data_IF_523558927882
#
_entry.id   IF_523558927882
#
_cell.length_a   1.000
_cell.length_b   1.000
_cell.length_c   1.000
_cell.angle_alpha   90.00
_cell.angle_beta   90.00
_cell.angle_gamma   90.00
#
_symmetry.space_group_name_H-M   'P 1'
#
loop_
_entity.id
_entity.type
_entity.pdbx_description
1 polymer ?
#
# COMPACT_ATOMS: atom_id res chain seq x y z
N UNK A 1 -1.74 20.51 21.83
CA UNK A 1 -0.91 19.79 20.61
C UNK A 1 -0.30 20.98 19.42
N UNK A 2 1.28 21.00 19.24
CA UNK A 2 1.99 21.99 18.21
C UNK A 2 1.73 21.45 17.32
N UNK A 3 0.83 21.58 16.50
CA UNK A 3 0.72 21.11 14.62
C UNK A 3 1.59 21.61 14.60
N UNK A 4 2.12 22.36 14.07
CA UNK A 4 3.49 22.90 12.96
C UNK A 4 4.43 22.03 13.55
N UNK A 5 4.77 21.89 15.02
CA UNK A 5 5.96 21.12 15.25
C UNK A 5 5.65 19.89 14.82
N UNK A 6 4.60 19.05 15.20
CA UNK A 6 4.21 17.64 14.44
C UNK A 6 4.32 17.34 13.26
N UNK A 7 3.83 18.85 12.34
CA UNK A 7 3.80 18.54 10.82
C UNK A 7 5.49 18.32 11.01
N UNK A 8 5.99 18.91 11.01
CA UNK A 8 7.36 19.35 10.67
C UNK A 8 8.59 18.03 10.66
N UNK A 9 7.78 17.25 12.02
CA UNK A 9 8.73 15.71 12.11
C UNK A 9 8.44 15.03 10.88
N UNK A 10 7.05 14.97 10.30
CA UNK A 10 6.85 14.08 8.89
C UNK A 10 7.44 14.55 7.55
N UNK A 11 8.14 16.02 7.58
CA UNK A 11 8.42 16.62 6.63
C UNK A 11 9.84 16.18 6.21
N UNK A 12 10.22 16.96 7.87
CA UNK A 12 11.69 16.09 7.78
C UNK A 12 12.12 14.25 7.41
N UNK A 13 11.32 13.48 7.90
CA UNK A 13 11.40 12.28 7.96
C UNK A 13 11.45 12.17 6.16
N UNK A 14 10.26 12.25 5.43
CA UNK A 14 9.88 12.51 4.38
C UNK A 14 11.27 12.92 3.27
N UNK A 15 11.23 14.08 3.68
CA UNK A 15 12.69 14.75 2.87
C UNK A 15 14.21 14.54 2.68
N UNK A 16 14.41 14.53 4.14
CA UNK A 16 15.94 14.74 4.64
C UNK A 16 16.39 12.87 5.09
N UNK A 17 15.31 12.06 5.28
CA UNK A 17 15.35 10.42 5.27
C UNK A 17 15.26 9.80 4.42
N UNK A 18 13.67 9.34 4.16
CA UNK A 18 13.25 8.77 3.23
C UNK A 18 13.49 9.22 1.36
N UNK A 19 12.97 9.97 0.92
CA UNK A 19 13.22 10.98 -0.30
C UNK A 19 14.29 10.22 -0.68
N UNK A 20 14.83 11.02 0.44
CA UNK A 20 16.85 11.05 0.36
C UNK A 20 17.89 10.21 -0.17
N UNK A 21 17.21 9.03 0.75
CA UNK A 21 17.91 7.64 0.82
C UNK A 21 17.47 7.17 -0.91
N UNK A 22 16.30 7.12 -1.15
CA UNK A 22 15.62 6.77 -2.97
C UNK A 22 15.95 6.97 -3.70
N UNK A 23 16.98 8.60 -3.52
CA UNK A 23 17.39 9.36 -4.46
C UNK A 23 19.48 9.20 -4.77
N UNK A 24 19.86 9.03 -3.47
CA UNK A 24 21.15 8.66 -3.46
C UNK A 24 21.17 7.25 -3.39
N UNK A 25 20.80 6.40 -2.71
CA UNK A 25 21.33 4.75 -2.36
C UNK A 25 20.44 4.16 -3.91
N UNK A 26 19.12 3.68 -3.73
CA UNK A 26 18.51 3.04 -4.86
C UNK A 26 18.53 3.56 -6.03
N UNK A 27 18.78 4.78 -6.83
CA UNK A 27 18.88 4.67 -8.06
C UNK A 27 20.30 4.74 -8.78
N UNK A 28 20.35 3.70 -9.62
CA UNK A 28 21.34 3.51 -10.38
C UNK A 28 21.79 4.59 -11.61
N UNK A 29 22.36 5.45 -10.93
CA UNK A 29 22.48 6.29 -12.39
C UNK A 29 23.20 6.27 -13.62
N UNK A 30 23.98 5.06 -13.23
CA UNK A 30 24.48 4.84 -14.68
C UNK A 30 24.07 3.97 -15.36
N UNK A 31 23.34 2.50 -14.87
CA UNK A 31 22.21 1.73 -15.57
C UNK A 31 20.41 2.50 -15.44
N UNK A 32 20.10 3.77 -15.20
CA UNK A 32 19.38 4.67 -15.47
C UNK A 32 18.20 3.19 -15.07
N UNK A 33 18.16 2.73 -13.79
CA UNK A 33 17.33 1.81 -13.06
C UNK A 33 17.48 1.75 -11.63
N UNK A 34 16.23 0.90 -10.85
CA UNK A 34 16.95 1.12 -9.13
C UNK A 34 17.69 -0.53 -9.46
N UNK A 35 18.12 -0.45 -7.75
CA UNK A 35 18.86 -1.74 -7.49
C UNK A 35 17.72 -2.18 -6.37
N UNK A 36 17.09 -3.48 -7.21
CA UNK A 36 16.19 -3.94 -6.23
C UNK A 36 16.37 -4.69 -5.39
N UNK A 37 17.66 -4.85 -4.85
CA UNK A 37 18.15 -5.29 -3.44
C UNK A 37 18.90 -4.19 -3.12
N UNK A 38 18.63 -4.07 -1.64
CA UNK A 38 19.97 -3.83 -0.60
C UNK A 38 19.70 -4.06 0.81
N UNK A 39 20.99 -4.60 1.50
CA UNK A 39 20.44 -4.98 2.76
C UNK A 39 20.49 -3.30 3.33
N UNK A 40 20.31 -4.10 5.07
CA UNK A 40 21.12 -2.90 6.00
C UNK A 40 22.07 -2.33 6.38
N UNK A 41 23.25 -3.26 5.79
CA UNK A 41 24.45 -2.13 5.82
C UNK A 41 24.47 -1.70 4.68
N UNK A 42 24.12 -1.68 3.60
CA UNK A 42 24.19 -0.73 2.17
C UNK A 42 24.53 -1.14 1.04
N UNK A 43 25.00 -3.17 1.42
CA UNK A 43 25.25 -3.58 0.43
C UNK A 43 24.31 -3.79 -0.77
N UNK A 44 24.35 -3.26 -2.28
CA UNK A 44 23.58 -3.29 -3.12
C UNK A 44 23.93 -4.50 -4.32
N UNK A 45 22.95 -5.28 -4.50
CA UNK A 45 22.86 -6.42 -6.01
C UNK A 45 22.22 -5.35 -7.12
N UNK A 46 22.95 -5.30 -7.76
CA UNK A 46 22.72 -4.99 -8.73
C UNK A 46 22.17 -6.05 -10.14
N UNK A 47 22.17 -7.48 -10.18
CA UNK A 47 21.65 -8.11 -10.51
C UNK A 47 20.25 -8.43 -10.03
N UNK A 48 19.40 -7.92 -8.97
CA UNK A 48 18.62 -8.06 -8.63
C UNK A 48 17.44 -7.86 -9.26
N UNK A 49 16.55 -8.60 -9.15
CA UNK A 49 15.07 -8.61 -10.47
C UNK A 49 14.81 -7.39 -9.78
N UNK A 50 13.88 -6.58 -10.37
CA UNK A 50 12.40 -5.86 -10.04
C UNK A 50 11.26 -5.98 -10.16
N UNK A 51 10.60 -5.98 -8.74
CA UNK A 51 9.10 -6.52 -8.83
C UNK A 51 8.38 -5.79 -9.25
N UNK A 52 7.48 -5.58 -10.33
CA UNK A 52 6.04 -4.58 -10.26
C UNK A 52 5.69 -3.52 -9.06
N UNK A 53 5.54 -4.72 -7.77
CA UNK A 53 5.23 -3.92 -6.53
C UNK A 53 6.19 -3.02 -6.35
N UNK A 54 7.61 -3.02 -6.47
CA UNK A 54 8.85 -2.22 -5.70
C UNK A 54 8.73 -1.17 -7.00
N UNK A 55 8.47 -1.08 -8.32
CA UNK A 55 8.77 -0.68 -9.19
C UNK A 55 7.71 0.47 -9.48
N UNK A 56 6.40 0.23 -9.18
CA UNK A 56 5.34 0.92 -8.87
C UNK A 56 4.75 1.93 -8.07
N UNK A 57 5.26 1.13 -6.74
CA UNK A 57 5.49 1.90 -5.51
C UNK A 57 6.24 3.05 -5.54
N UNK A 58 7.19 3.12 -5.98
CA UNK A 58 8.69 4.01 -6.48
C UNK A 58 7.89 4.64 -7.40
N UNK A 59 7.12 4.66 -8.39
CA UNK A 59 6.57 5.86 -9.44
C UNK A 59 5.27 6.73 -8.40
N UNK A 60 4.59 5.60 -7.63
CA UNK A 60 3.47 6.24 -6.46
C UNK A 60 4.22 7.43 -5.76
N UNK A 61 5.31 6.84 -4.98
CA UNK A 61 5.67 7.78 -3.99
C UNK A 61 5.79 8.94 -4.63
N UNK A 62 6.97 9.00 -5.74
CA UNK A 62 7.77 10.02 -6.62
C UNK A 62 6.61 11.33 -6.81
N UNK A 63 5.75 10.54 -7.57
CA UNK A 63 4.49 11.34 -8.20
C UNK A 63 3.89 12.27 -7.43
N UNK A 64 3.13 11.66 -5.69
CA UNK A 64 2.58 12.37 -4.82
C UNK A 64 3.56 13.15 -4.11
N UNK A 65 4.92 13.03 -4.02
CA UNK A 65 5.99 13.37 -3.33
C UNK A 65 5.94 14.96 -3.98
N UNK A 66 5.96 14.74 -5.50
CA UNK A 66 6.21 15.87 -6.54
C UNK A 66 5.17 16.92 -6.59
N UNK A 67 4.10 16.25 -5.84
CA UNK A 67 2.42 17.33 -5.44
C UNK A 67 2.69 18.13 -3.98
N UNK A 68 3.49 17.48 -3.44
CA UNK A 68 3.77 18.41 -1.93
C UNK A 68 4.78 19.46 -2.25
N UNK A 69 5.88 19.01 -3.19
CA UNK A 69 7.41 19.45 -3.40
C UNK A 69 7.56 19.43 -4.49
N UNK A 70 7.34 19.97 -5.53
CA UNK A 70 7.73 20.17 -6.86
C UNK A 70 9.31 20.36 -7.00
N UNK A 71 9.93 19.32 -7.42
CA UNK A 71 11.08 19.30 -7.07
C UNK A 71 12.13 18.57 -8.66
N UNK A 72 13.19 19.18 -9.45
CA UNK A 72 13.32 18.69 -10.83
C UNK A 72 14.05 16.87 -9.93
N UNK A 73 14.13 16.70 -8.97
CA UNK A 73 14.79 15.39 -8.61
C UNK A 73 13.73 14.20 -9.07
N UNK A 74 12.55 14.70 -7.89
CA UNK A 74 11.28 13.60 -7.79
C UNK A 74 10.88 13.83 -8.89
N UNK A 75 10.59 14.31 -10.16
CA UNK A 75 9.84 14.29 -11.21
C UNK A 75 11.22 13.53 -11.79
N UNK A 76 12.39 13.55 -11.68
CA UNK A 76 13.77 12.85 -12.61
C UNK A 76 13.10 11.22 -11.67
N UNK A 77 12.86 11.31 -10.88
CA UNK A 77 12.80 9.59 -10.17
C UNK A 77 11.19 9.21 -10.73
N UNK A 78 10.34 9.71 -10.62
CA UNK A 78 8.78 9.51 -11.27
C UNK A 78 8.87 9.42 -12.65
N UNK A 79 9.79 9.85 -13.25
CA UNK A 79 9.91 9.49 -14.78
C UNK A 79 10.89 8.63 -15.30
N UNK A 80 12.04 8.31 -14.97
CA UNK A 80 12.09 6.78 -14.81
C UNK A 80 12.07 5.68 -14.57
N UNK A 81 10.83 5.88 -13.34
CA UNK A 81 9.89 4.69 -12.63
C UNK A 81 8.87 4.44 -13.66
N UNK A 82 8.56 5.20 -14.16
CA UNK A 82 7.34 5.10 -15.30
C UNK A 82 7.67 5.09 -17.05
N UNK A 83 8.77 5.14 -17.06
CA UNK A 83 9.99 4.86 -17.91
C UNK A 83 9.91 3.11 -17.66
N UNK A 84 10.32 2.76 -17.01
CA UNK A 84 10.67 1.28 -16.89
C UNK A 84 9.57 0.50 -16.55
N UNK A 85 8.66 1.02 -15.92
CA UNK A 85 7.22 0.34 -16.13
C UNK A 85 6.89 -0.06 -17.47
N UNK A 86 6.63 1.25 -17.86
CA UNK A 86 6.48 1.26 -19.52
C UNK A 86 7.02 0.54 -20.87
N UNK A 87 8.16 0.40 -20.35
CA UNK A 87 9.13 -0.09 -21.31
C UNK A 87 9.65 -1.66 -21.25
N UNK A 88 9.12 -2.16 -19.80
CA UNK A 88 9.91 -2.66 -19.65
C UNK A 88 8.81 -4.45 -18.56
N UNK A 89 7.88 -3.88 -18.43
CA UNK A 89 7.03 -4.45 -17.86
C UNK A 89 5.81 -4.70 -18.56
N UNK A 90 5.08 -3.80 -19.08
CA UNK A 90 4.26 -3.47 -19.68
C UNK A 90 4.35 -4.60 -20.84
N UNK A 91 3.16 -5.76 -20.76
CA UNK A 91 3.03 -6.56 -21.86
C UNK A 91 2.50 -6.42 -23.06
N UNK A 92 3.12 -6.09 -24.11
CA UNK A 92 2.82 -5.70 -25.71
C UNK A 92 2.00 -6.82 -26.57
N UNK A 93 2.24 -7.91 -26.05
CA UNK A 93 1.36 -8.82 -26.68
C UNK A 93 0.01 -9.49 -25.62
N UNK A 94 -0.27 -9.08 -24.79
CA UNK A 94 -1.20 -9.77 -23.73
C UNK A 94 -2.17 -8.50 -22.93
N UNK A 95 -1.24 -7.36 -23.04
CA UNK A 95 -1.31 -6.46 -21.87
C UNK A 95 -1.18 -6.90 -20.25
N UNK A 96 -1.33 -5.96 -19.66
CA UNK A 96 -1.18 -6.14 -18.06
C UNK A 96 0.51 -6.00 -18.15
N UNK A 97 0.70 -6.32 -16.83
CA UNK A 97 2.24 -6.34 -16.50
C UNK A 97 2.67 -7.53 -16.05
N UNK A 98 4.06 -7.56 -15.96
CA UNK A 98 4.98 -8.53 -15.68
C UNK A 98 5.18 -8.93 -13.96
N UNK A 99 5.04 -10.03 -13.72
CA UNK A 99 5.29 -10.13 -11.78
C UNK A 99 6.96 -8.90 -11.73
N UNK A 100 7.54 -9.79 -12.67
CA UNK A 100 9.31 -9.45 -12.07
C UNK A 100 9.94 -9.46 -13.55
N UNK A 101 11.15 -8.11 -13.58
CA UNK A 101 11.63 -8.24 -14.76
C UNK A 101 13.21 -8.34 -14.21
N UNK A 102 14.19 -8.85 -15.05
CA UNK A 102 15.57 -8.10 -15.29
C UNK A 102 15.82 -6.98 -15.12
N UNK A 103 16.62 -6.65 -14.51
CA UNK A 103 18.19 -5.08 -14.90
C UNK A 103 17.75 -5.44 -16.12
N UNK A 104 17.96 -6.00 -17.09
CA UNK A 104 18.23 -5.92 -18.55
C UNK A 104 17.31 -5.75 -18.95
N UNK A 105 15.70 -5.97 -18.53
CA UNK A 105 14.29 -5.43 -18.93
C UNK A 105 13.70 -7.13 -19.41
N UNK A 106 14.18 -8.09 -19.16
CA UNK A 106 13.90 -9.08 -19.83
C UNK A 106 12.49 -10.11 -18.81
N UNK A 107 11.63 -10.43 -18.97
CA UNK A 107 10.60 -10.70 -17.91
C UNK A 107 11.47 -12.08 -16.92
N UNK A 108 11.30 -12.20 -16.06
CA UNK A 108 11.62 -13.26 -15.09
C UNK A 108 10.57 -13.93 -14.62
N UNK A 109 9.43 -13.59 -13.91
CA UNK A 109 8.03 -14.10 -13.46
C UNK A 109 7.06 -12.99 -14.59
N UNK A 110 6.11 -13.95 -15.28
CA UNK A 110 5.38 -13.04 -16.65
C UNK A 110 3.67 -13.18 -16.17
N UNK A 111 3.66 -14.26 -14.74
CA UNK A 111 2.20 -14.44 -14.00
C UNK A 111 1.85 -12.60 -14.05
N UNK A 112 0.31 -12.88 -13.91
CA UNK A 112 -0.55 -11.66 -14.15
C UNK A 112 -1.02 -11.45 -12.76
N UNK A 113 -0.67 -10.88 -11.39
CA UNK A 113 -1.02 -10.94 -10.38
C UNK A 113 -2.00 -9.58 -9.92
N UNK A 114 -3.28 -9.60 -9.62
CA UNK A 114 -4.24 -8.57 -9.91
C UNK A 114 -3.87 -7.46 -8.63
N UNK A 115 -3.07 -7.99 -7.53
CA UNK A 115 -2.76 -7.44 -6.76
C UNK A 115 -1.13 -5.75 -7.56
N UNK A 116 -0.46 -6.24 -8.53
CA UNK A 116 0.61 -5.91 -8.99
C UNK A 116 -0.18 -5.11 -10.06
N UNK A 117 -1.29 -5.25 -11.05
CA UNK A 117 -1.72 -4.86 -11.59
C UNK A 117 -2.82 -3.53 -11.30
N UNK A 118 -3.23 -3.77 -9.82
CA UNK A 118 -4.19 -2.55 -9.26
C UNK A 118 -3.09 -1.62 -8.80
N UNK A 119 -1.36 -1.57 -8.55
CA UNK A 119 -0.45 -1.02 -8.13
C UNK A 119 -0.29 -0.28 -9.34
N UNK A 120 0.03 -1.15 -9.89
CA UNK A 120 0.26 -0.36 -11.60
C UNK A 120 -0.97 1.14 -12.21
N UNK A 121 -1.79 0.69 -12.05
CA UNK A 121 -3.18 1.33 -12.18
C UNK A 121 -3.14 2.52 -11.30
N UNK A 122 -2.85 2.32 -10.06
CA UNK A 122 -2.72 3.24 -8.78
C UNK A 122 -1.71 4.55 -9.49
N UNK A 123 -0.24 3.91 -9.33
CA UNK A 123 0.75 4.50 -9.75
C UNK A 123 0.62 4.90 -11.11
N UNK A 124 0.19 5.04 -11.83
CA UNK A 124 -0.13 6.03 -13.44
C UNK A 124 -1.43 6.49 -12.89
N UNK A 125 -2.39 6.52 -12.14
CA UNK A 125 -3.35 7.58 -11.87
C UNK A 125 -2.63 8.99 -10.93
N UNK A 126 -1.48 8.27 -9.81
CA UNK A 126 -0.84 9.44 -9.21
C UNK A 126 0.24 10.27 -10.14
N UNK A 127 0.78 9.18 -11.14
CA UNK A 127 1.64 10.16 -12.20
C UNK A 127 0.81 10.91 -12.93
N UNK A 128 -0.17 10.60 -13.50
CA UNK A 128 -1.50 11.47 -14.02
C UNK A 128 -1.83 12.66 -13.34
N UNK A 129 -1.72 12.54 -11.81
CA UNK A 129 -2.08 13.88 -11.29
C UNK A 129 -1.41 14.72 -10.25
N UNK A 130 0.07 14.04 -10.85
CA UNK A 130 1.03 15.00 -10.56
C UNK A 130 1.67 15.54 -11.83
N UNK A 131 1.54 14.81 -13.12
CA UNK A 131 2.45 15.55 -14.34
C UNK A 131 1.15 15.77 -15.73
N UNK A 132 -0.21 15.23 -15.52
CA UNK A 132 -0.70 15.69 -16.57
C UNK A 132 -0.43 14.57 -17.70
N UNK A 133 0.38 13.96 -18.00
CA UNK A 133 0.82 12.76 -18.49
C UNK A 133 -0.72 11.92 -19.40
N UNK A 134 -1.18 11.98 -20.50
CA UNK A 134 -2.41 11.72 -21.24
C UNK A 134 -2.12 9.62 -21.35
N UNK A 135 -0.56 9.57 -21.41
CA UNK A 135 -0.27 8.02 -21.81
C UNK A 135 -0.41 7.02 -20.07
N UNK A 136 -0.38 7.88 -19.21
CA UNK A 136 -0.63 7.61 -17.90
C UNK A 136 -1.68 7.04 -17.82
N UNK A 137 -2.26 8.02 -18.11
CA UNK A 137 -4.46 8.07 -17.36
C UNK A 137 -4.56 6.84 -18.47
N UNK A 138 -4.34 6.36 -20.06
CA UNK A 138 -4.36 5.61 -21.13
C UNK A 138 -4.16 4.09 -20.65
N UNK A 139 -3.26 3.95 -19.47
CA UNK A 139 -2.47 3.13 -19.33
C UNK A 139 -3.23 2.36 -18.09
N UNK A 140 -3.95 3.58 -17.64
CA UNK A 140 -4.49 3.19 -15.87
C UNK A 140 -5.93 2.97 -16.53
N UNK A 141 -6.72 3.06 -17.27
CA UNK A 141 -7.17 2.82 -18.31
C UNK A 141 -7.88 1.98 -18.48
N UNK A 142 -6.40 1.61 -19.27
CA UNK A 142 -6.45 0.31 -20.10
C UNK A 142 -5.98 -1.33 -18.82
N UNK A 143 -5.43 -0.17 -17.89
CA UNK A 143 -5.80 -1.79 -16.67
C UNK A 143 -7.01 -2.27 -16.23
N UNK A 144 -7.94 -0.67 -15.94
CA UNK A 144 -9.08 -1.16 -15.15
C UNK A 144 -9.99 -1.81 -16.54
N UNK A 145 -9.83 -1.33 -17.55
CA UNK A 145 -10.55 -2.64 -18.28
C UNK A 145 -10.01 -4.10 -18.53
N UNK A 146 -8.64 -4.31 -17.90
CA UNK A 146 -8.32 -5.84 -18.01
C UNK A 146 -9.18 -6.23 -17.30
N UNK A 147 -8.39 -5.39 -15.47
CA UNK A 147 -9.00 -6.08 -14.39
C UNK A 147 -10.26 -6.40 -14.53
N UNK A 148 -11.46 -5.69 -14.72
CA UNK A 148 -12.83 -5.97 -15.12
C UNK A 148 -13.18 -6.94 -16.02
N UNK A 149 -12.34 -7.39 -16.91
CA UNK A 149 -12.58 -8.22 -17.81
C UNK A 149 -11.86 -9.81 -17.25
N UNK A 150 -10.65 -9.58 -16.26
CA UNK A 150 -9.82 -11.48 -16.13
C UNK A 150 -9.99 -11.45 -14.81
N UNK A 151 -10.26 -10.61 -13.90
CA UNK A 151 -10.06 -10.41 -12.37
C UNK A 151 -11.23 -10.76 -11.51
N UNK A 152 -12.37 -9.66 -12.43
CA UNK A 152 -13.97 -9.47 -11.57
C UNK A 152 -14.50 -11.17 -11.88
N UNK A 153 -15.23 -11.40 -10.86
CA UNK A 153 -15.71 -12.48 -10.98
C UNK A 153 -17.68 -12.09 -10.87
N UNK A 154 -17.90 -12.72 -11.73
CA UNK A 154 -19.31 -12.11 -12.13
C UNK A 154 -20.72 -13.01 -11.17
N UNK A 155 -19.88 -14.25 -11.25
CA UNK A 155 -20.81 -14.91 -10.11
C UNK A 155 -21.07 -14.36 -8.66
N UNK A 156 -20.11 -14.11 -8.01
CA UNK A 156 -19.98 -14.42 -6.47
C UNK A 156 -19.87 -12.86 -6.07
N UNK A 157 -19.14 -12.14 -7.08
CA UNK A 157 -18.47 -10.68 -6.94
C UNK A 157 -16.82 -10.85 -6.40
N UNK A 158 -16.50 -9.49 -6.65
CA UNK A 158 -15.09 -9.28 -5.88
C UNK A 158 -14.17 -9.86 -7.09
N UNK A 159 -12.66 -10.31 -6.62
CA UNK A 159 -11.47 -9.63 -7.81
C UNK A 159 -10.90 -11.56 -7.28
N UNK A 160 -10.71 -12.42 -8.37
CA UNK A 160 -9.34 -13.41 -8.06
C UNK A 160 -8.25 -12.88 -8.09
N UNK A 161 -7.11 -13.83 -7.26
CA UNK A 161 -5.41 -13.27 -7.33
C UNK A 161 -4.80 -13.23 -8.37
N UNK A 162 -5.10 -14.19 -9.43
CA UNK A 162 -3.94 -14.07 -10.20
C UNK A 162 -4.66 -15.23 -11.73
N UNK A 163 -3.57 -14.41 -12.88
CA UNK A 163 -4.16 -15.59 -13.96
C UNK A 163 -2.53 -15.55 -14.81
N UNK A 164 -2.34 -16.60 -15.71
CA UNK A 164 -1.33 -16.93 -16.61
C UNK A 164 -0.87 -15.60 -17.34
N UNK A 165 0.28 -15.40 -17.96
CA UNK A 165 0.79 -14.36 -18.73
C UNK A 165 -0.41 -14.04 -19.83
N UNK A 166 -1.20 -15.34 -20.50
CA UNK A 166 -2.25 -14.81 -21.52
C UNK A 166 -3.46 -14.96 -20.86
N UNK A 167 -3.56 -14.87 -19.55
CA UNK A 167 -5.07 -14.72 -19.05
C UNK A 167 -5.75 -16.05 -18.54
N UNK A 168 -5.43 -17.05 -18.68
CA UNK A 168 -5.85 -18.21 -18.37
C UNK A 168 -5.23 -18.72 -16.76
N UNK A 169 -6.20 -19.37 -16.29
CA UNK A 169 -6.80 -19.71 -15.06
C UNK A 169 -5.38 -20.79 -14.63
N UNK A 170 -4.71 -20.12 -13.63
CA UNK A 170 -3.71 -20.81 -12.72
C UNK A 170 -4.26 -21.61 -12.15
N UNK A 171 -2.52 -22.79 -11.41
CA UNK A 171 -3.36 -23.38 -10.55
C UNK A 171 -2.62 -22.89 -9.12
N UNK A 172 -1.81 -21.87 -8.92
CA UNK A 172 -1.00 -21.41 -8.44
C UNK A 172 -1.51 -19.68 -8.34
N UNK A 173 -2.35 -19.10 -7.13
CA UNK A 173 -2.89 -17.72 -7.40
C UNK A 173 -2.39 -17.13 -6.15
N UNK A 174 -0.96 -17.66 -5.40
CA UNK A 174 -0.60 -16.87 -4.03
C UNK A 174 -0.10 -15.86 -4.46
N UNK A 175 0.19 -14.49 -3.82
CA UNK A 175 0.71 -13.40 -3.67
C UNK A 175 2.44 -13.71 -3.35
N UNK A 176 2.20 -14.13 -2.07
CA UNK A 176 4.43 -15.09 -1.88
C UNK A 176 3.40 -16.51 -1.34
N UNK A 177 5.00 -16.98 -1.33
CA UNK A 177 4.90 -18.18 -0.50
C UNK A 177 4.30 -18.43 0.88
N UNK A 178 3.98 -17.45 1.15
CA UNK A 178 2.98 -17.18 2.90
C UNK A 178 2.25 -17.65 2.90
N UNK A 179 1.61 -17.14 1.69
CA UNK A 179 -0.09 -17.21 1.45
C UNK A 179 -0.44 -18.31 0.91
N UNK A 180 -2.06 -18.71 1.47
CA UNK A 180 -3.05 -19.77 1.36
C UNK A 180 -2.99 -19.54 -0.34
N UNK A 181 -3.33 -21.03 -0.82
CA UNK A 181 -3.46 -20.54 -2.36
C UNK A 181 -4.88 -20.90 -2.32
N UNK A 182 -6.04 -19.45 -2.35
CA UNK A 182 -6.96 -19.33 -2.98
C UNK A 182 -7.17 -18.55 -3.99
N UNK A 183 -8.77 -18.45 -4.04
CA UNK A 183 -9.24 -17.46 -5.07
C UNK A 183 -9.36 -15.92 -4.70
N UNK A 184 -9.31 -15.49 -3.75
CA UNK A 184 -9.72 -14.11 -2.73
C UNK A 184 -8.88 -14.24 -2.02
N UNK A 185 -8.92 -12.94 -1.47
CA UNK A 185 -7.98 -12.22 -0.43
C UNK A 185 -8.64 -10.89 -0.04
N UNK A 186 -8.56 -10.50 1.19
CA UNK A 186 -8.88 -9.46 1.47
C UNK A 186 -7.98 -8.34 1.27
N UNK A 187 -6.17 -8.67 1.12
CA UNK A 187 -5.00 -7.86 0.71
C UNK A 187 -5.07 -7.38 -0.68
N UNK A 188 -5.73 -8.44 -1.39
CA UNK A 188 -5.66 -7.72 -3.26
C UNK A 188 -6.74 -6.59 -3.15
N UNK A 189 -8.02 -7.04 -2.74
CA UNK A 189 -9.11 -6.43 -2.40
C UNK A 189 -8.88 -5.07 -2.06
N UNK A 190 -8.25 -5.20 -0.87
CA UNK A 190 -7.87 -3.57 -0.33
C UNK A 190 -7.01 -2.84 -1.38
N UNK A 191 -6.45 -3.25 -2.37
CA UNK A 191 -5.21 -2.49 -2.83
C UNK A 191 -6.20 -2.27 -4.28
N UNK A 192 -7.05 -3.15 -4.56
CA UNK A 192 -7.82 -3.00 -5.94
C UNK A 192 -8.73 -1.40 -5.49
N UNK A 193 -9.12 -1.67 -4.38
CA UNK A 193 -9.97 -0.58 -3.94
C UNK A 193 -9.32 0.82 -3.94
N UNK A 194 -8.10 0.71 -3.12
CA UNK A 194 -7.09 1.89 -3.06
C UNK A 194 -6.87 2.87 -4.84
N UNK A 195 -6.59 1.88 -5.55
CA UNK A 195 -6.08 1.55 -7.46
C UNK A 195 -7.53 2.32 -7.60
N UNK A 196 -8.80 1.82 -7.34
CA UNK A 196 -10.14 2.50 -8.26
C UNK A 196 -10.26 3.68 -7.89
N UNK A 197 -10.38 4.23 -6.54
CA UNK A 197 -10.38 5.24 -5.98
C UNK A 197 -9.70 6.27 -6.47
N UNK A 198 -8.29 6.28 -6.59
CA UNK A 198 -7.31 7.07 -7.22
C UNK A 198 -7.48 7.08 -8.83
N UNK A 199 -8.46 5.84 -9.62
CA UNK A 199 -8.26 6.14 -10.85
C UNK A 199 -9.60 6.97 -11.20
N UNK A 200 -10.32 7.17 -9.68
CA UNK A 200 -12.61 7.78 -10.32
C UNK A 200 -11.62 9.13 -10.07
N UNK A 201 -10.75 9.63 -9.29
CA UNK A 201 -10.00 11.22 -9.11
C UNK A 201 -9.64 11.30 -10.64
N UNK A 202 -9.26 10.64 -10.91
CA UNK A 202 -8.78 10.83 -13.05
C UNK A 202 -9.66 10.79 -14.12
N UNK A 203 -10.46 9.51 -14.16
CA UNK A 203 -11.68 8.99 -15.37
C UNK A 203 -12.74 8.91 -14.27
N UNK A 204 -13.44 10.08 -14.29
CA UNK A 204 -14.69 10.11 -13.00
C UNK A 204 -15.98 9.51 -14.14
N UNK A 205 -15.98 8.40 -13.89
CA UNK A 205 -17.15 7.39 -14.78
C UNK A 205 -17.94 6.79 -14.24
N UNK A 206 -19.33 6.31 -14.78
CA UNK A 206 -20.45 6.00 -13.47
C UNK A 206 -19.87 4.08 -13.06
N UNK A 207 -18.84 3.60 -14.22
CA UNK A 207 -18.44 2.66 -14.28
C UNK A 207 -17.89 1.99 -13.12
N UNK A 208 -16.70 3.29 -13.17
CA UNK A 208 -16.11 3.05 -12.11
C UNK A 208 -16.42 3.47 -10.65
N UNK A 209 -17.10 4.51 -10.55
CA UNK A 209 -18.00 4.66 -9.40
C UNK A 209 -18.74 3.85 -8.62
N UNK A 210 -19.22 2.96 -9.74
CA UNK A 210 -19.89 1.31 -9.43
C UNK A 210 -19.09 0.67 -8.77
N UNK A 211 -17.89 0.45 -9.28
CA UNK A 211 -16.87 -0.36 -9.01
C UNK A 211 -16.31 -0.18 -7.37
N UNK A 212 -16.16 0.82 -7.80
CA UNK A 212 -15.60 1.69 -6.06
C UNK A 212 -16.80 1.09 -5.02
N UNK A 213 -17.97 1.86 -5.36
CA UNK A 213 -19.06 1.38 -4.18
C UNK A 213 -18.96 0.11 -3.95
N UNK A 214 -19.02 -1.02 -4.96
CA UNK A 214 -18.95 -2.50 -5.04
C UNK A 214 -18.28 -3.08 -3.91
N UNK A 215 -16.82 -2.24 -4.43
CA UNK A 215 -15.56 -2.96 -3.27
C UNK A 215 -15.93 -2.44 -2.22
N UNK A 216 -16.22 -1.35 -1.68
CA UNK A 216 -16.48 -1.11 -0.43
C UNK A 216 -17.76 -1.86 0.48
N UNK A 217 -18.75 -2.14 -0.07
CA UNK A 217 -19.40 -3.24 -0.16
C UNK A 217 -18.99 -4.31 0.10
N UNK A 218 -18.02 -5.04 -0.55
CA UNK A 218 -17.26 -5.88 -0.59
C UNK A 218 -16.39 -6.29 1.28
N UNK A 219 -16.34 -5.53 1.69
CA UNK A 219 -15.43 -5.03 2.72
C UNK A 219 -16.41 -5.41 3.71
N UNK A 220 -17.78 -4.55 4.11
CA UNK A 220 -18.74 -4.28 4.97
C UNK A 220 -19.33 -5.74 4.71
N UNK A 221 -19.87 -6.39 3.85
CA UNK A 221 -20.30 -7.19 4.04
C UNK A 221 -20.15 -8.98 3.74
N UNK A 222 -18.61 -9.49 3.93
CA UNK A 222 -17.50 -10.11 2.96
C UNK A 222 -16.55 -10.32 3.88
N UNK A 223 -15.85 -9.22 3.83
CA UNK A 223 -14.49 -8.85 4.57
C UNK A 223 -14.38 -8.59 6.11
N UNK A 224 -14.86 -7.82 6.25
CA UNK A 224 -15.34 -7.40 7.77
C UNK A 224 -16.41 -8.51 8.61
N UNK A 225 -15.38 -9.04 9.38
CA UNK A 225 -16.03 -9.94 10.66
C UNK A 225 -16.93 -9.00 11.74
N UNK A 226 -17.72 -8.51 11.40
CA UNK A 226 -18.82 -7.45 12.03
C UNK A 226 -18.94 -7.82 13.55
N UNK A 227 -18.59 -9.38 14.30
CA UNK A 227 -18.74 -9.49 15.39
C UNK A 227 -17.34 -9.13 16.28
N UNK A 228 -16.26 -9.96 15.41
CA UNK A 228 -14.91 -10.04 15.91
C UNK A 228 -14.39 -8.28 15.80
N UNK A 229 -14.77 -7.34 15.02
CA UNK A 229 -14.44 -6.30 14.15
C UNK A 229 -12.45 -6.58 13.46
N UNK A 230 -12.48 -7.92 13.07
CA UNK A 230 -11.21 -7.57 11.98
C UNK A 230 -11.29 -7.75 10.49
N UNK A 231 -10.37 -7.92 10.07
CA UNK A 231 -11.12 -7.92 8.39
C UNK A 231 -10.42 -9.42 8.40
N UNK A 232 -11.40 -10.77 7.48
CA UNK A 232 -10.54 -11.97 7.19
C UNK A 232 -9.82 -12.48 6.26
N UNK A 233 -8.91 -13.06 5.77
CA UNK A 233 -7.86 -12.61 4.79
C UNK A 233 -8.01 -13.45 3.66
N UNK A 234 -8.41 -14.72 3.57
CA UNK A 234 -8.91 -15.72 2.60
C UNK A 234 -9.79 -16.34 2.45
N UNK A 235 -9.91 -16.71 1.28
CA UNK A 235 -11.77 -16.72 1.40
C UNK A 235 -11.51 -17.75 -0.26
N UNK A 236 -12.44 -18.87 -0.36
CA UNK A 236 -12.98 -19.60 -1.61
C UNK A 236 -13.30 -18.62 -2.73
N UNK A 237 -13.25 -18.82 -3.77
CA UNK A 237 -13.87 -18.36 -5.26
C UNK A 237 -15.33 -17.71 -4.23
N UNK A 238 -16.49 -18.53 -3.42
CA UNK A 238 -18.47 -17.93 -2.94
C UNK A 238 -17.99 -17.58 -1.43
N UNK A 239 -16.53 -16.80 -1.44
CA UNK A 239 -16.18 -16.48 -0.30
C UNK A 239 -16.66 -17.55 1.23
N UNK A 240 -16.01 -18.55 0.92
CA UNK A 240 -16.07 -19.37 2.21
C UNK A 240 -14.67 -18.92 2.69
N UNK A 241 -14.74 -18.99 4.02
CA UNK A 241 -13.74 -18.11 4.75
C UNK A 241 -12.66 -19.95 4.94
N UNK A 242 -11.31 -19.08 4.49
CA UNK A 242 -10.35 -20.26 4.66
C UNK A 242 -9.19 -19.68 5.73
N UNK A 243 -8.79 -18.44 6.49
CA UNK A 243 -8.06 -18.29 7.41
C UNK A 243 -8.76 -17.91 8.69
N UNK A 244 -8.23 -18.06 9.62
CA UNK A 244 -8.15 -17.65 10.85
C UNK A 244 -6.84 -16.76 11.70
N UNK A 245 -6.48 -15.76 10.57
CA UNK A 245 -5.50 -14.86 11.12
C UNK A 245 -6.09 -13.49 10.76
N UNK A 246 -5.44 -13.25 12.26
CA UNK A 246 -5.63 -11.66 12.58
C UNK A 246 -4.58 -10.76 12.07
N UNK A 247 -4.95 -9.87 11.12
CA UNK A 247 -3.63 -8.81 10.72
C UNK A 247 -4.06 -7.63 11.07
N UNK A 248 -3.20 -7.52 11.91
CA UNK A 248 -3.15 -5.56 12.98
C UNK A 248 -3.20 -4.78 11.69
N UNK A 249 -1.76 -5.18 10.80
CA UNK A 249 -1.24 -4.04 9.95
C UNK A 249 -2.59 -3.63 8.96
N UNK A 250 -3.48 -4.33 8.67
CA UNK A 250 -4.54 -4.99 7.45
C UNK A 250 -5.79 -4.00 7.99
N UNK A 251 -5.99 -4.32 9.60
CA UNK A 251 -7.09 -3.88 10.03
C UNK A 251 -7.01 -2.13 10.05
N UNK A 252 -5.80 -1.77 10.61
CA UNK A 252 -5.80 -0.49 10.85
C UNK A 252 -5.80 0.72 9.17
N UNK A 253 -5.01 -0.50 8.34
CA UNK A 253 -4.73 0.13 6.93
C UNK A 253 -5.93 0.74 6.44
N UNK A 254 -7.44 -0.49 6.65
CA UNK A 254 -7.91 -0.65 6.34
C UNK A 254 -9.18 0.51 6.19
N UNK A 255 -8.66 1.45 8.08
CA UNK A 255 -10.12 1.97 8.51
C UNK A 255 -9.53 3.46 7.52
N UNK A 256 -8.44 3.46 7.36
CA UNK A 256 -8.33 5.05 6.17
C UNK A 256 -8.90 4.87 4.77
N UNK A 257 -8.26 3.59 4.06
CA UNK A 257 -8.52 3.13 2.80
C UNK A 257 -10.04 3.48 2.63
N UNK A 258 -10.61 2.43 3.33
CA UNK A 258 -12.07 2.56 3.27
C UNK A 258 -13.00 3.72 3.62
N UNK A 259 -12.41 4.93 4.39
CA UNK A 259 -12.75 6.18 4.55
C UNK A 259 -12.35 6.89 3.19
N UNK A 260 -11.33 6.69 2.97
CA UNK A 260 -10.70 7.76 1.75
C UNK A 260 -11.53 7.32 0.49
N UNK A 261 -11.99 6.12 0.01
CA UNK A 261 -12.52 5.91 -0.64
C UNK A 261 -14.27 6.24 -0.56
N UNK A 262 -14.72 5.88 0.13
CA UNK A 262 -16.07 6.46 0.64
C UNK A 262 -16.29 8.19 0.62
N UNK A 263 -15.32 8.31 1.38
CA UNK A 263 -15.08 10.54 1.08
C UNK A 263 -15.26 10.32 -0.78
N UNK A 264 -14.25 9.80 -1.50
CA UNK A 264 -14.08 10.33 -2.78
C UNK A 264 -15.31 9.82 -3.81
N UNK A 265 -15.93 9.10 -3.40
CA UNK A 265 -17.47 8.44 -3.70
C UNK A 265 -18.21 9.49 -3.44
N UNK A 266 -18.29 9.53 -2.34
CA UNK A 266 -19.50 11.33 -1.42
C UNK A 266 -20.65 10.70 -1.73
N UNK A 267 -21.21 9.72 -1.33
CA UNK A 267 -22.31 9.11 -0.91
C UNK A 267 -22.25 9.07 1.07
N UNK A 268 -23.40 9.62 1.38
CA UNK A 268 -23.16 10.06 2.87
C UNK A 268 -23.64 8.75 3.58
N UNK A 269 -24.63 8.07 3.09
CA UNK A 269 -25.04 6.82 3.87
C UNK A 269 -23.63 5.38 3.76
N UNK A 270 -23.28 5.90 3.39
CA UNK A 270 -21.85 5.14 2.73
C UNK A 270 -20.37 5.52 3.49
N UNK A 271 -20.39 6.66 3.56
CA UNK A 271 -19.13 7.38 4.32
C UNK A 271 -19.85 7.23 6.04
N UNK A 272 -20.80 7.18 6.47
CA UNK A 272 -21.59 6.62 7.86
C UNK A 272 -21.03 5.41 8.43
N UNK A 273 -21.78 4.50 7.30
CA UNK A 273 -21.51 2.75 7.21
C UNK A 273 -19.74 2.73 7.36
N UNK A 274 -19.21 3.05 6.44
CA UNK A 274 -17.50 3.09 6.79
C UNK A 274 -17.00 3.54 7.90
N UNK A 275 -17.53 5.15 8.11
CA UNK A 275 -16.99 5.38 10.05
C UNK A 275 -17.26 4.68 11.11
N UNK A 276 -18.73 4.06 10.84
CA UNK A 276 -18.70 2.83 11.97
C UNK A 276 -17.38 1.97 12.09
N UNK A 277 -17.56 1.37 10.75
CA UNK A 277 -16.71 0.26 10.67
C UNK A 277 -15.23 0.59 11.07
N UNK A 278 -14.40 1.72 10.62
CA UNK A 278 -13.27 1.96 11.24
C UNK A 278 -12.66 2.48 12.69
N UNK A 279 -13.91 2.97 13.26
CA UNK A 279 -14.15 3.15 14.61
C UNK A 279 -14.27 1.69 15.37
N UNK A 280 -14.49 0.68 15.06
CA UNK A 280 -14.66 -0.72 15.55
C UNK A 280 -13.48 -1.47 15.56
N UNK A 281 -12.84 -1.73 14.01
CA UNK A 281 -10.95 -2.04 13.46
C UNK A 281 -10.33 -1.10 14.51
N UNK A 282 -10.10 -0.20 14.66
CA UNK A 282 -9.26 0.40 15.27
C UNK A 282 -9.57 0.56 17.06
N UNK A 283 -10.30 0.21 17.78
CA UNK A 283 -10.67 -0.08 19.13
C UNK A 283 -10.01 -1.13 18.95
N UNK A 284 -10.45 -2.51 18.03
CA UNK A 284 -10.01 -4.15 18.64
C UNK A 284 -8.79 -4.19 17.96
N UNK A 285 -8.45 -3.24 17.31
CA UNK A 285 -6.03 -2.88 17.06
C UNK A 285 -5.57 -2.12 18.38
N UNK A 286 -6.22 -1.33 18.78
CA UNK A 286 -5.49 -0.67 20.00
C UNK A 286 -5.56 -1.87 21.21
N UNK A 287 -7.02 -2.97 21.06
CA UNK A 287 -6.84 -3.89 22.57
C UNK A 287 -6.14 -5.08 22.05
N UNK A 288 -5.62 -5.38 20.95
CA UNK A 288 -5.39 -6.28 20.58
C UNK A 288 -3.90 -6.47 20.07
N UNK A 289 -3.43 -5.27 19.36
CA UNK A 289 -2.66 -5.67 17.95
C UNK A 289 -1.47 -4.56 18.51
N UNK A 290 -2.25 -4.06 19.86
CA UNK A 290 -0.65 -2.66 20.23
C UNK A 290 0.26 -3.66 21.43
N UNK A 291 1.44 -3.46 20.95
CA UNK A 291 2.02 -3.38 22.69
C UNK A 291 2.03 -2.50 23.14
N UNK A 292 2.27 -2.34 24.61
CA UNK A 292 2.39 -1.07 25.62
C UNK A 292 3.34 -0.33 25.10
N UNK A 293 4.40 -0.09 24.15
CA UNK A 293 5.33 0.99 23.93
C UNK A 293 4.88 1.15 22.49
N UNK A 294 4.19 0.85 22.08
CA UNK A 294 2.83 1.73 20.92
C UNK A 294 3.38 0.70 19.70
N UNK A 295 3.94 -0.06 19.63
CA UNK A 295 4.76 -0.99 17.99
C UNK A 295 3.20 -1.73 17.88
N UNK A 296 2.94 -1.87 17.06
CA UNK A 296 1.99 -2.93 16.18
C UNK A 296 2.22 -4.03 15.74
N UNK A 297 1.93 -5.57 16.45
CA UNK A 297 2.38 -6.36 16.06
C UNK A 297 2.15 -7.29 14.80
N UNK A 298 2.62 -7.85 13.96
CA UNK A 298 2.14 -8.15 12.80
C UNK A 298 1.27 -8.64 12.50
N UNK A 299 1.46 -9.99 13.57
CA UNK A 299 -0.27 -10.63 13.16
C UNK A 299 -0.77 -11.56 14.05
N UNK A 300 -1.58 -12.45 14.44
CA UNK A 300 -2.26 -13.37 15.21
C UNK A 300 -2.34 -14.13 14.32
N UNK A 301 -1.34 -15.46 14.50
CA UNK A 301 -2.01 -17.00 13.54
C UNK A 301 -2.17 -17.90 15.00
N UNK A 302 -3.31 -18.78 14.92
CA UNK A 302 -3.46 -20.47 15.85
C UNK A 302 -3.50 -19.67 17.14
N UNK A 303 -4.15 -19.00 17.68
CA UNK A 303 -4.22 -18.44 19.11
C UNK A 303 -2.57 -17.55 19.40
N UNK A 304 -1.55 -17.32 18.24
CA UNK A 304 -0.58 -16.57 19.20
C UNK A 304 -0.18 -15.64 18.27
N UNK A 305 0.43 -14.51 19.10
CA UNK A 305 0.88 -13.03 18.54
C UNK A 305 1.66 -13.32 18.06
N UNK A 306 2.18 -12.95 16.63
CA UNK A 306 3.73 -12.93 16.76
C UNK A 306 4.22 -11.57 17.13
N UNK A 307 4.99 -11.24 17.79
CA UNK A 307 5.99 -10.47 18.54
C UNK A 307 7.01 -9.70 17.46
N UNK A 308 6.61 -9.43 16.40
CA UNK A 308 7.42 -8.94 15.16
C UNK A 308 6.70 -7.67 15.22
N UNK A 309 7.86 -6.34 15.03
CA UNK A 309 7.06 -4.92 14.38
C UNK A 309 7.58 -4.68 12.97
N UNK A 310 6.68 -5.18 11.79
CA UNK A 310 7.25 -4.98 10.20
C UNK A 310 6.79 -3.12 10.44
N UNK A 311 7.86 -2.54 9.85
CA UNK A 311 7.33 -1.59 9.18
C UNK A 311 6.57 -0.57 8.59
N UNK A 312 5.73 -1.29 7.86
CA UNK A 312 4.59 -0.82 7.24
C UNK A 312 3.17 -1.08 8.31
N UNK A 313 2.90 -1.94 9.16
CA UNK A 313 2.02 -1.64 10.12
C UNK A 313 1.98 -0.59 11.04
N UNK A 314 3.30 -0.22 11.43
CA UNK A 314 3.77 0.74 11.91
C UNK A 314 3.22 1.97 11.08
N UNK A 315 3.52 2.30 9.97
CA UNK A 315 3.34 3.22 9.33
C UNK A 315 1.90 4.07 9.39
N UNK A 316 1.01 2.23 9.01
CA UNK A 316 -0.41 2.61 8.95
C UNK A 316 -1.27 2.55 9.98
N UNK A 317 -0.27 2.42 10.95
CA UNK A 317 -1.33 3.05 12.73
C UNK A 317 -1.03 4.64 12.64
N UNK A 318 -0.06 4.92 12.25
CA UNK A 318 0.33 5.91 13.12
C UNK A 318 -1.34 7.25 11.73
N UNK A 319 -1.45 6.63 10.60
CA UNK A 319 -2.29 7.57 9.71
C UNK A 319 -4.17 6.63 10.14
N UNK A 320 -3.92 5.49 10.77
CA UNK A 320 -5.68 4.97 10.59
C UNK A 320 -5.81 5.49 12.32
N UNK A 321 -4.77 5.79 12.83
CA UNK A 321 -5.46 6.06 14.66
C UNK A 321 -5.70 7.72 14.46
N UNK A 322 -4.94 8.43 13.47
CA UNK A 322 -5.01 9.76 13.25
C UNK A 322 -6.51 9.53 12.36
N UNK A 323 -6.99 8.99 11.21
CA UNK A 323 -8.34 8.78 10.81
C UNK A 323 -9.17 8.83 11.43
N UNK A 324 -9.23 8.01 12.57
CA UNK A 324 -10.20 8.01 13.13
C UNK A 324 -10.55 8.49 14.47
N UNK A 325 -9.11 9.23 15.29
CA UNK A 325 -9.29 10.92 15.62
C UNK A 325 -10.25 12.06 14.88
N UNK A 326 -9.66 11.91 13.61
CA UNK A 326 -10.31 12.88 12.97
C UNK A 326 -12.06 12.51 12.70
N UNK A 327 -12.61 11.31 12.56
CA UNK A 327 -13.97 10.94 12.61
C UNK A 327 -14.78 11.20 14.05
N UNK A 328 -13.90 10.98 15.23
CA UNK A 328 -14.79 10.83 16.37
C UNK A 328 -14.24 12.03 17.11
N UNK A 329 -13.06 12.95 16.64
CA UNK A 329 -12.61 13.33 17.84
C UNK A 329 -12.07 13.24 19.61
N UNK A 330 -12.44 11.27 19.59
CA UNK A 330 -12.18 11.23 20.45
C UNK A 330 -10.36 11.19 21.00
N UNK A 331 -9.98 11.93 21.73
CA UNK A 331 -8.52 12.19 22.00
C UNK A 331 -7.66 10.95 22.23
N UNK A 332 -8.33 9.86 22.46
CA UNK A 332 -7.45 8.65 23.00
C UNK A 332 -6.99 8.06 21.34
N UNK A 333 -7.92 8.19 20.48
CA UNK A 333 -6.98 7.88 18.78
C UNK A 333 -5.71 8.85 18.54
N UNK A 334 -5.90 10.12 18.98
CA UNK A 334 -5.17 11.13 18.36
C UNK A 334 -3.75 10.23 19.34
N UNK A 335 -3.50 10.17 20.63
CA UNK A 335 -2.77 9.42 21.21
C UNK A 335 -1.87 7.96 21.03
N UNK A 336 -2.82 7.34 20.36
CA UNK A 336 -2.26 6.27 19.71
C UNK A 336 -1.62 6.54 18.63
N UNK A 337 -2.08 7.32 17.55
CA UNK A 337 -1.01 7.89 16.66
C UNK A 337 0.42 8.60 17.11
N UNK A 338 -0.13 8.93 17.77
CA UNK A 338 1.61 10.16 18.54
C UNK A 338 2.35 8.71 19.44
N UNK A 339 2.04 7.50 19.60
CA UNK A 339 2.86 6.82 20.39
C UNK A 339 2.91 5.69 19.12
N UNK A 340 2.71 5.52 18.19
CA UNK A 340 3.03 4.54 16.92
C UNK A 340 4.25 5.66 16.45
N UNK A 341 3.98 6.94 16.32
CA UNK A 341 5.03 7.67 15.64
C UNK A 341 6.26 7.56 16.38
N UNK A 342 6.27 7.70 17.71
CA UNK A 342 7.39 7.75 18.48
C UNK A 342 7.69 6.15 18.69
N UNK A 343 7.07 5.24 18.67
CA UNK A 343 8.04 4.28 18.63
C UNK A 343 8.62 3.68 16.93
N UNK A 344 8.22 3.98 15.77
CA UNK A 344 8.98 4.76 14.55
C UNK A 344 10.23 5.08 14.81
N UNK A 345 9.99 6.35 15.57
CA UNK A 345 11.46 7.44 15.65
C UNK A 345 12.41 6.48 16.93
N UNK A 346 12.10 5.84 17.44
CA UNK A 346 13.05 5.11 18.24
C UNK A 346 13.99 3.78 17.64
N UNK A 347 12.58 3.10 17.66
CA UNK A 347 13.28 1.83 16.72
C UNK A 347 13.42 1.29 15.31
N UNK A 348 12.20 1.94 14.41
CA UNK A 348 12.46 1.46 12.88
C UNK A 348 13.15 2.04 12.31
N UNK A 349 13.19 3.74 12.29
CA UNK A 349 14.02 4.29 11.62
C UNK A 349 15.50 4.33 11.98
N UNK A 350 16.40 3.88 10.30
CA UNK A 350 18.09 3.57 10.87
C UNK A 350 18.24 4.91 10.83
N UNK A 351 18.91 5.50 11.58
CA UNK A 351 19.48 6.91 12.34
C UNK A 351 21.03 6.79 11.78
N UNK A 352 21.66 5.80 11.45
CA UNK A 352 23.16 5.69 10.77
C UNK A 352 22.96 5.66 9.44
N UNK A 353 22.18 4.27 9.01
CA UNK A 353 22.46 4.38 7.31
C UNK A 353 21.52 4.85 6.61
N UNK A 354 20.63 5.92 7.24
CA UNK A 354 18.89 6.27 6.60
C UNK A 354 17.82 5.18 6.31
N UNK A 355 17.27 5.03 5.13
CA UNK A 355 15.40 4.56 5.87
C UNK A 355 15.28 4.26 6.96
N UNK A 356 14.29 3.22 6.74
CA UNK A 356 13.77 2.08 7.74
C UNK A 356 14.21 1.16 7.65
N UNK A 357 14.45 0.18 9.15
CA UNK A 357 14.40 -1.25 8.90
C UNK A 357 13.58 -1.89 8.30
N UNK A 358 13.65 -3.04 7.94
CA UNK A 358 12.24 -4.15 7.90
C UNK A 358 11.23 -4.33 9.21
N UNK A 359 11.88 -3.89 10.39
CA UNK A 359 11.20 -4.29 11.62
C UNK A 359 11.93 -4.76 12.58
N UNK A 360 11.62 -5.21 13.61
CA UNK A 360 12.40 -5.00 14.58
C UNK A 360 11.45 -6.37 15.63
N UNK A 361 12.27 -7.36 16.47
CA UNK A 361 11.69 -8.86 16.81
C UNK A 361 11.49 -7.60 18.27
N UNK A 362 11.03 -9.16 19.32
CA UNK A 362 10.33 -8.78 20.40
C UNK A 362 11.38 -8.06 21.32
N UNK A 363 12.74 -8.30 21.16
CA UNK A 363 14.11 -7.65 21.70
C UNK A 363 14.16 -6.31 21.46
N UNK A 364 13.30 -5.79 20.23
CA UNK A 364 13.35 -4.35 19.80
C UNK A 364 15.06 -4.01 19.08
N UNK A 365 15.48 -5.11 18.55
CA UNK A 365 16.08 -5.10 17.86
C UNK A 365 15.95 -5.36 16.56
N UNK A 366 16.61 -4.41 15.63
CA UNK A 366 16.62 -4.66 14.04
C UNK A 366 16.08 -6.47 13.48
N UNK A 367 15.42 -6.39 12.69
CA UNK A 367 15.14 -7.83 12.26
C UNK A 367 16.61 -8.03 10.93
N UNK A 368 16.67 -9.24 10.50
CA UNK A 368 17.44 -9.95 9.53
C UNK A 368 16.26 -9.76 8.19
N UNK A 369 17.31 -8.70 7.41
CA UNK A 369 16.23 -8.04 6.22
C UNK A 369 17.09 -7.41 5.64
N UNK A 370 15.99 -6.58 4.41
CA UNK A 370 16.83 -5.69 3.60
C UNK A 370 16.33 -4.62 3.39
N UNK A 371 17.04 -3.37 3.77
CA UNK A 371 16.20 -2.32 3.94
C UNK A 371 15.60 -1.71 2.15
N UNK A 372 15.94 -2.63 1.29
CA UNK A 372 14.98 -2.42 -0.81
C UNK A 372 14.88 -3.73 -0.78
N UNK A 373 13.59 -4.18 -1.53
CA UNK A 373 13.39 -5.47 -1.07
C UNK A 373 11.40 -5.41 -2.62
N UNK A 374 11.59 -6.52 -2.82
CA UNK A 374 10.69 -6.77 -3.93
C UNK A 374 9.13 -6.34 -3.20
N UNK A 375 9.08 -6.01 -2.27
CA UNK A 375 8.26 -5.99 -1.13
C UNK A 375 8.51 -4.44 -0.43
N UNK A 376 9.34 -4.29 -0.36
CA UNK A 376 9.69 -2.65 0.68
C UNK A 376 10.56 -1.31 -0.23
N UNK A 377 9.83 -1.12 -0.59
CA UNK A 377 9.34 0.54 -1.26
C UNK A 377 9.44 1.47 -0.54
N UNK A 378 9.47 2.50 -0.98
CA UNK A 378 8.91 4.41 -0.11
C UNK A 378 7.67 4.59 0.02
N UNK A 379 7.06 3.57 -0.10
CA UNK A 379 5.62 3.59 -0.46
C UNK A 379 4.51 3.90 0.95
N UNK A 380 4.82 2.93 2.13
CA UNK A 380 4.42 2.90 3.22
C UNK A 380 4.81 4.15 4.34
N UNK A 381 5.77 4.27 4.47
CA UNK A 381 6.63 5.48 5.14
C UNK A 381 6.41 6.56 4.40
N UNK A 382 6.40 6.58 3.21
CA UNK A 382 6.43 8.19 2.63
C UNK A 382 5.06 8.75 2.37
N UNK A 383 4.28 7.58 1.97
CA UNK A 383 2.77 7.52 2.62
C UNK A 383 1.69 8.36 3.40
N UNK A 384 2.32 7.82 4.68
CA UNK A 384 2.51 7.65 5.71
C UNK A 384 2.86 9.28 5.97
N UNK A 385 3.61 9.56 6.04
CA UNK A 385 4.02 10.99 5.92
C UNK A 385 3.37 11.92 5.51
N UNK A 386 3.24 12.04 3.72
CA UNK A 386 2.77 12.65 3.25
C UNK A 386 0.80 12.81 3.58
N UNK A 387 0.50 11.82 4.02
CA UNK A 387 -0.85 11.64 4.53
C UNK A 387 -1.15 12.94 5.99
N UNK A 388 0.00 12.15 6.89
CA UNK A 388 0.16 12.86 7.97
C UNK A 388 0.09 15.07 7.49
N UNK A 389 0.99 14.91 7.17
CA UNK A 389 0.99 16.67 6.16
C UNK A 389 0.14 17.15 6.14
N UNK A 390 -0.84 16.50 4.79
CA UNK A 390 -2.06 16.65 4.49
C UNK A 390 -3.14 17.03 5.32
N UNK A 391 -3.15 15.60 6.03
CA UNK A 391 -4.68 16.08 7.26
C UNK A 391 -4.47 16.88 8.35
N UNK A 392 -3.07 17.19 8.42
CA UNK A 392 -2.70 18.54 9.55
C UNK A 392 -2.69 19.54 9.03
N UNK A 393 -2.59 19.92 7.34
CA UNK A 393 -2.63 21.10 7.14
C UNK A 393 -4.50 21.53 6.64
N UNK A 394 -5.36 20.45 6.96
CA UNK A 394 -6.72 20.50 6.96
C UNK A 394 -7.39 20.70 8.58
N UNK A 395 -6.34 20.87 9.51
CA UNK A 395 -6.68 21.39 10.70
C UNK A 395 -6.49 23.33 10.97
N UNK A 396 -5.21 22.99 9.92
CA UNK A 396 -4.93 24.40 10.63
C UNK A 396 -5.85 25.77 9.59
N UNK A 397 -6.71 24.97 8.66
CA UNK A 397 -7.31 25.77 7.92
C UNK A 397 -8.77 26.22 8.78
#
# INVERSE_FOLDING_TARGET
MNWNNFKKQFENELTDNILNYWVKEVYDTNRRTFFGRITNEGKKFPEAALSAVFTTRILWTFSAAYRFYPTAIYKKMADEAFRILVETFWDNENGGIYWSVFPDGKPEDTKKQFYAEAFFMYAMSEYWLAFKDEKAKQLAVSMFMLMEKYAFDPEFGGYIEAKTDDWKDTDDQRLSPKDLDVKKSMNTHLHILEAYTNLYRVYKVEDVEKKVEHLIRIFLDKILDEKIGHLILFFDKDWTVRSEIDSYGHDIEATWLMHEAAEVLGKKEIIEEVEKAAIKMSDVTINEGLAPHGGMYYEKAEGHTQEQFDWWPQAEAVVGFFNTWQITKDQKYLDYSQKSWKFIQDYIIDKKNGEWFWGVGADLKPLRGDKVGPWKGPYHNGRMCMEMIRRINMIEK
#
